data_IF_160946057887
#
_entry.id   IF_160946057887
#
_cell.length_a   1.000
_cell.length_b   1.000
_cell.length_c   1.000
_cell.angle_alpha   90.00
_cell.angle_beta   90.00
_cell.angle_gamma   90.00
#
_symmetry.space_group_name_H-M   'P 1'
#
loop_
_entity.id
_entity.type
_entity.pdbx_description
1 polymer ?
#
# COMPACT_ATOMS: atom_id res chain seq x y z
N UNK A 1 -18.84 -28.77 14.32
CA UNK A 1 -19.35 -27.40 13.80
C UNK A 1 -18.24 -27.08 12.46
N UNK A 2 -18.76 -26.90 11.52
CA UNK A 2 -17.97 -27.10 10.33
C UNK A 2 -18.49 -26.07 9.33
N UNK A 3 -19.18 -24.69 9.51
CA UNK A 3 -19.68 -24.22 8.71
C UNK A 3 -18.38 -23.17 8.20
N UNK A 4 -18.30 -23.93 6.36
CA UNK A 4 -17.51 -23.39 5.46
C UNK A 4 -18.03 -21.68 5.32
N UNK A 5 -17.57 -20.84 5.51
CA UNK A 5 -17.71 -19.58 5.13
C UNK A 5 -17.50 -19.27 4.10
N UNK A 6 -18.47 -18.33 3.08
CA UNK A 6 -17.73 -18.27 1.87
C UNK A 6 -16.96 -17.12 2.03
N UNK A 7 -16.03 -17.56 0.63
CA UNK A 7 -14.75 -16.79 0.18
C UNK A 7 -14.99 -15.54 0.67
N UNK A 8 -14.36 -14.56 1.87
CA UNK A 8 -14.81 -13.70 2.20
C UNK A 8 -13.88 -12.69 1.22
N UNK A 9 -13.63 -11.86 0.46
CA UNK A 9 -13.35 -10.72 0.08
C UNK A 9 -11.80 -9.96 1.09
N UNK A 10 -10.74 -10.46 0.45
CA UNK A 10 -9.61 -9.98 0.88
C UNK A 10 -9.19 -8.66 -0.05
N UNK A 11 -9.05 -7.58 1.34
CA UNK A 11 -8.23 -6.11 0.99
C UNK A 11 -7.02 -6.06 1.45
N UNK A 12 -6.21 -5.79 0.63
CA UNK A 12 -4.74 -5.35 1.24
C UNK A 12 -4.47 -3.60 1.36
N UNK A 13 -4.15 -3.58 2.68
CA UNK A 13 -4.29 -1.87 3.16
C UNK A 13 -2.87 -1.75 3.40
N UNK A 14 -2.20 -0.67 2.54
CA UNK A 14 -0.51 -0.36 2.59
C UNK A 14 -0.93 0.93 3.33
N UNK A 15 -0.15 1.16 4.68
CA UNK A 15 -0.09 2.12 5.46
C UNK A 15 1.22 3.32 5.06
N UNK A 16 0.72 4.61 4.75
CA UNK A 16 1.97 5.34 4.38
C UNK A 16 1.68 6.97 4.94
N UNK A 17 0.88 6.16 6.29
CA UNK A 17 1.41 7.92 7.49
C UNK A 17 2.09 7.54 8.08
N UNK A 18 3.68 8.23 7.59
CA UNK A 18 4.83 8.04 8.07
C UNK A 18 4.79 9.80 9.13
N UNK A 19 3.58 9.01 10.10
CA UNK A 19 3.64 10.68 11.16
C UNK A 19 4.85 10.67 12.07
N UNK A 20 5.89 10.28 12.35
CA UNK A 20 6.50 10.02 13.79
C UNK A 20 7.89 11.23 13.01
N UNK A 21 8.43 11.94 14.36
CA UNK A 21 9.51 12.78 13.99
C UNK A 21 10.62 12.13 13.40
N UNK A 22 11.05 12.36 12.36
CA UNK A 22 13.02 11.69 12.25
C UNK A 22 12.16 10.31 10.98
N UNK A 23 11.52 10.08 11.39
CA UNK A 23 11.12 9.29 9.98
C UNK A 23 10.58 9.39 8.41
N UNK A 24 11.42 9.01 7.97
CA UNK A 24 11.33 9.35 6.13
C UNK A 24 11.12 8.25 5.19
N UNK A 25 11.58 7.30 5.46
CA UNK A 25 12.07 5.75 5.02
C UNK A 25 10.81 5.68 3.65
N UNK A 26 9.61 6.14 4.00
CA UNK A 26 8.32 5.68 3.30
C UNK A 26 8.52 6.45 2.36
N UNK A 27 8.19 8.14 2.65
CA UNK A 27 8.38 9.51 1.64
C UNK A 27 9.62 8.77 0.87
N UNK A 28 10.79 8.86 1.41
CA UNK A 28 11.64 8.54 -0.16
C UNK A 28 11.41 7.37 -0.89
N UNK A 29 10.77 6.12 -0.23
CA UNK A 29 10.71 5.16 -1.34
C UNK A 29 9.53 5.94 -2.74
N UNK A 30 8.24 6.76 -1.92
CA UNK A 30 6.97 7.03 -2.55
C UNK A 30 7.52 7.77 -3.12
N UNK A 31 8.78 9.08 -3.04
CA UNK A 31 9.22 9.41 -4.11
C UNK A 31 10.45 9.30 -5.41
N UNK A 32 10.72 8.38 -5.10
CA UNK A 32 12.74 7.93 -5.63
C UNK A 32 12.27 6.76 -6.19
N UNK A 33 11.63 5.70 -5.74
CA UNK A 33 11.26 4.30 -6.60
C UNK A 33 9.80 3.85 -6.35
N UNK A 34 9.00 4.94 -6.55
CA UNK A 34 7.42 4.19 -6.57
C UNK A 34 6.60 2.97 -6.96
N UNK A 35 7.76 2.32 -7.79
CA UNK A 35 7.53 1.06 -8.53
C UNK A 35 7.68 -0.01 -7.62
N UNK A 36 8.65 0.10 -6.62
CA UNK A 36 9.17 -0.54 -5.79
C UNK A 36 7.72 -0.72 -4.78
N UNK A 37 7.20 -0.13 -4.16
CA UNK A 37 6.17 0.20 -3.57
C UNK A 37 4.90 -1.07 -4.44
N UNK A 38 4.76 -0.74 -5.58
CA UNK A 38 3.79 -1.27 -6.71
C UNK A 38 4.05 -2.72 -6.37
N UNK A 39 5.22 -3.11 -6.90
CA UNK A 39 5.72 -4.36 -7.21
C UNK A 39 5.84 -4.95 -5.59
N UNK A 40 5.95 -4.45 -3.92
CA UNK A 40 5.96 -5.05 -2.80
C UNK A 40 4.41 -5.15 -2.53
N UNK A 41 3.26 -4.42 -3.05
CA UNK A 41 1.81 -4.55 -2.82
C UNK A 41 1.09 -5.44 -3.82
N UNK A 42 1.41 -5.34 -5.08
CA UNK A 42 1.26 -6.70 -6.00
C UNK A 42 1.86 -8.36 -5.48
N UNK A 43 2.99 -8.30 -4.66
CA UNK A 43 3.38 -9.58 -4.19
C UNK A 43 2.43 -10.47 -2.75
N UNK A 44 2.46 -8.91 -2.25
CA UNK A 44 1.39 -8.85 -1.25
C UNK A 44 0.01 -9.20 -1.34
N UNK A 45 -0.72 -8.88 -1.98
CA UNK A 45 -1.92 -9.42 -2.68
C UNK A 45 -1.75 -10.78 -3.16
N UNK A 46 -0.93 -10.95 -3.93
CA UNK A 46 -0.71 -12.28 -4.24
C UNK A 46 -0.30 -13.36 -3.14
N UNK A 47 0.22 -13.31 -2.42
CA UNK A 47 0.37 -13.98 -1.26
C UNK A 47 -0.65 -14.05 -0.35
N UNK A 48 -1.72 -12.87 0.17
CA UNK A 48 -2.74 -13.37 0.61
C UNK A 48 -3.96 -13.42 -0.11
N UNK A 49 -3.98 -13.51 -1.34
CA UNK A 49 -5.05 -14.06 -2.33
C UNK A 49 -6.12 -12.87 -2.15
N UNK A 50 -5.57 -11.80 -1.62
CA UNK A 50 -6.27 -10.50 -2.32
C UNK A 50 -6.42 -9.68 -3.62
N UNK A 51 -7.60 -9.33 -4.31
CA UNK A 51 -7.78 -8.73 -5.31
C UNK A 51 -7.74 -7.20 -5.34
N UNK A 52 -7.72 -6.40 -4.42
CA UNK A 52 -8.11 -5.48 -4.47
C UNK A 52 -7.01 -4.52 -3.04
N UNK A 53 -6.06 -3.64 -3.75
CA UNK A 53 -5.03 -2.57 -2.70
C UNK A 53 -5.72 -1.62 -2.51
N UNK A 54 -5.38 -0.97 -1.57
CA UNK A 54 -6.17 0.90 -1.03
C UNK A 54 -4.25 1.02 -0.84
N UNK A 55 -3.43 1.71 -0.70
CA UNK A 55 -2.77 2.39 -0.74
C UNK A 55 -3.27 3.76 -0.22
N UNK A 56 -2.79 4.15 1.73
CA UNK A 56 -2.93 5.18 2.32
C UNK A 56 -1.97 5.97 2.69
N UNK A 57 -2.34 7.16 1.36
CA UNK A 57 -0.92 7.97 2.25
C UNK A 57 -1.70 9.38 2.73
N UNK A 58 -0.99 10.12 3.64
CA UNK A 58 -1.14 10.87 4.29
C UNK A 58 -1.84 12.28 4.10
N UNK A 59 -2.78 12.96 4.32
CA UNK A 59 -2.93 14.29 3.13
C UNK A 59 -1.90 15.33 3.30
N UNK A 60 -1.18 15.38 3.73
CA UNK A 60 -0.03 16.76 3.54
C UNK A 60 1.31 15.87 2.68
N UNK A 61 0.97 14.41 2.44
CA UNK A 61 2.30 13.80 1.70
C UNK A 61 1.79 14.06 0.49
N UNK A 62 1.77 15.30 -0.45
CA UNK A 62 0.87 15.77 -1.60
C UNK A 62 1.58 15.16 -3.02
N UNK A 63 3.03 15.56 -2.57
CA UNK A 63 4.31 15.04 -3.86
C UNK A 63 4.46 13.63 -3.62
N UNK A 64 4.60 12.56 -2.73
CA UNK A 64 4.14 11.44 -2.58
C UNK A 64 3.04 10.74 -3.44
N UNK A 65 2.00 11.34 -3.00
CA UNK A 65 0.62 10.31 -3.85
C UNK A 65 0.73 11.14 -5.43
N UNK A 66 1.34 11.94 -5.77
CA UNK A 66 1.00 12.39 -7.06
C UNK A 66 2.25 11.06 -7.64
N UNK A 67 3.73 11.41 -7.19
CA UNK A 67 4.69 10.18 -7.54
C UNK A 67 4.14 9.03 -7.58
N UNK A 68 3.32 8.62 -6.72
CA UNK A 68 2.89 6.87 -6.38
C UNK A 68 1.50 6.74 -7.39
N UNK A 69 0.84 7.92 -7.99
CA UNK A 69 -0.34 7.86 -8.56
C UNK A 69 0.03 7.74 -10.23
N UNK A 70 1.39 8.73 -10.75
CA UNK A 70 1.90 8.55 -11.69
C UNK A 70 2.59 7.33 -12.13
N UNK A 71 2.98 6.72 -11.13
CA UNK A 71 3.43 5.26 -11.38
C UNK A 71 2.71 4.22 -11.44
N UNK A 72 1.27 3.78 -11.37
CA UNK A 72 0.43 3.09 -11.68
C UNK A 72 -0.02 3.36 -13.29
#
# INVERSE_FOLDING_TARGET
KNSKKPPQERWLVINGDEGEPGTSKDRYIMLHDPHRLLHGTALAAKAIGSKKAAIYIRGEFKKEQEHVWTAI
#
